data_IF_684060733476
#
_entry.id   IF_684060733476
#
_cell.length_a   1.000
_cell.length_b   1.000
_cell.length_c   1.000
_cell.angle_alpha   90.00
_cell.angle_beta   90.00
_cell.angle_gamma   90.00
#
_symmetry.space_group_name_H-M   'P 1'
#
loop_
_entity.id
_entity.type
_entity.pdbx_description
1 polymer ?
#
# COMPACT_ATOMS: atom_id res chain seq x y z
N UNK A 1 0.67 -20.64 1.08
CA UNK A 1 0.63 -18.69 1.51
C UNK A 1 2.22 -18.76 2.04
N UNK A 2 2.81 -17.43 2.08
CA UNK A 2 4.14 -17.35 1.74
C UNK A 2 4.26 -17.25 3.68
N UNK A 3 5.24 -17.40 4.53
CA UNK A 3 5.74 -17.51 5.13
C UNK A 3 6.02 -16.09 6.06
N UNK A 4 6.00 -15.68 7.17
CA UNK A 4 6.49 -14.72 7.38
C UNK A 4 7.89 -14.54 7.58
N UNK A 5 8.91 -15.47 7.17
CA UNK A 5 10.39 -15.37 6.98
C UNK A 5 10.19 -15.37 5.74
N UNK A 6 9.40 -15.92 4.77
CA UNK A 6 10.11 -15.77 3.56
C UNK A 6 9.45 -14.63 2.95
N UNK A 7 8.21 -13.71 3.56
CA UNK A 7 7.84 -11.97 2.74
C UNK A 7 9.30 -11.31 3.75
N UNK A 8 9.75 -11.61 4.88
CA UNK A 8 10.47 -10.63 4.84
C UNK A 8 12.26 -10.66 4.25
N UNK A 9 12.14 -11.85 3.80
CA UNK A 9 13.36 -11.91 2.60
C UNK A 9 13.15 -11.75 1.51
N UNK A 10 11.95 -11.94 1.07
CA UNK A 10 11.50 -10.82 -0.21
C UNK A 10 11.47 -8.92 0.11
N UNK A 11 11.20 -8.72 0.78
CA UNK A 11 11.01 -7.61 0.81
C UNK A 11 12.71 -7.15 0.85
N UNK A 12 13.71 -7.56 1.36
CA UNK A 12 15.50 -7.37 1.26
C UNK A 12 15.78 -7.65 -0.01
N UNK A 13 15.14 -8.73 -0.26
CA UNK A 13 15.99 -8.80 -2.14
C UNK A 13 14.90 -7.82 -2.75
N UNK A 14 13.63 -7.36 -2.55
CA UNK A 14 13.01 -5.97 -3.30
C UNK A 14 13.71 -5.26 -3.04
N UNK A 15 14.21 -4.93 -1.76
CA UNK A 15 14.45 -3.39 -1.76
C UNK A 15 15.61 -3.18 -2.09
N UNK A 16 16.93 -4.24 -2.34
CA UNK A 16 18.06 -4.14 -2.85
C UNK A 16 17.71 -3.93 -4.44
N UNK A 17 16.78 -4.43 -5.33
CA UNK A 17 16.24 -3.94 -6.71
C UNK A 17 15.52 -2.53 -6.59
N UNK A 18 15.06 -2.23 -5.60
CA UNK A 18 14.62 -0.88 -5.69
C UNK A 18 16.39 0.48 -5.84
N UNK A 19 16.65 -0.31 -4.77
CA UNK A 19 18.18 0.39 -4.62
C UNK A 19 19.12 0.07 -5.97
N UNK A 20 18.99 -0.42 -6.87
CA UNK A 20 19.74 -0.83 -8.04
C UNK A 20 19.26 0.43 -8.98
N UNK A 21 17.86 0.23 -9.16
CA UNK A 21 17.20 0.59 -10.14
C UNK A 21 17.28 2.51 -9.74
N UNK A 22 16.88 2.67 -8.05
CA UNK A 22 16.91 4.60 -8.15
C UNK A 22 18.67 4.81 -7.89
N UNK A 23 19.67 4.00 -7.42
CA UNK A 23 20.74 4.61 -7.13
C UNK A 23 21.62 4.47 -8.29
N UNK A 24 21.57 3.54 -8.78
CA UNK A 24 22.57 2.80 -10.18
C UNK A 24 22.17 3.30 -11.72
N UNK A 25 20.85 3.07 -11.81
CA UNK A 25 19.97 3.30 -13.06
C UNK A 25 19.33 4.70 -13.28
N UNK A 26 19.78 5.49 -11.93
CA UNK A 26 19.11 7.09 -12.05
C UNK A 26 17.04 7.16 -12.06
N UNK A 27 17.01 5.85 -12.34
CA UNK A 27 15.25 6.10 -11.84
C UNK A 27 14.82 6.96 -10.92
N UNK A 28 13.73 7.53 -11.24
CA UNK A 28 13.06 8.01 -10.21
C UNK A 28 12.07 6.91 -9.49
N UNK A 29 11.67 6.95 -8.35
CA UNK A 29 10.83 6.27 -7.38
C UNK A 29 9.51 5.96 -8.06
N UNK A 30 9.13 6.99 -8.40
CA UNK A 30 7.74 7.28 -9.18
C UNK A 30 7.35 6.25 -10.51
N UNK A 31 8.61 5.86 -10.97
CA UNK A 31 9.40 5.21 -12.29
C UNK A 31 8.98 3.70 -12.10
N UNK A 32 9.50 3.54 -10.52
CA UNK A 32 9.53 2.25 -9.82
C UNK A 32 8.33 1.85 -9.29
N UNK A 33 7.29 2.55 -9.38
CA UNK A 33 5.69 2.18 -9.09
C UNK A 33 5.61 1.07 -8.76
N UNK A 34 5.59 -0.18 -9.61
CA UNK A 34 5.20 -1.81 -8.94
C UNK A 34 5.94 -2.36 -8.37
N UNK A 35 7.37 -2.00 -8.18
CA UNK A 35 8.34 -2.18 -7.08
C UNK A 35 8.00 -2.28 -6.04
N UNK A 36 7.82 -0.45 -5.60
CA UNK A 36 7.79 0.16 -4.53
C UNK A 36 6.43 -0.74 -3.99
N UNK A 37 4.68 -0.87 -4.90
CA UNK A 37 3.74 -1.18 -4.66
C UNK A 37 3.76 -2.77 -4.21
N UNK A 38 4.70 -3.87 -4.74
CA UNK A 38 4.79 -5.06 -3.67
C UNK A 38 5.68 -4.64 -2.36
N UNK A 39 6.60 -3.92 -2.36
CA UNK A 39 7.30 -3.88 -1.24
C UNK A 39 6.19 -3.25 -0.27
N UNK A 40 5.40 -2.15 -0.48
CA UNK A 40 4.39 -2.49 0.79
C UNK A 40 3.51 -3.12 1.11
N UNK A 41 2.85 -3.97 0.31
CA UNK A 41 2.29 -5.43 0.41
C UNK A 41 3.21 -6.03 1.41
N UNK A 42 4.22 -6.40 1.29
CA UNK A 42 5.01 -7.14 1.91
C UNK A 42 5.28 -6.07 3.38
N UNK A 43 5.66 -5.02 3.76
CA UNK A 43 5.77 -4.36 4.96
C UNK A 43 4.19 -4.08 5.43
N UNK A 44 3.00 -4.45 4.58
CA UNK A 44 1.61 -4.51 5.19
C UNK A 44 2.00 -5.70 5.88
N UNK A 45 2.07 -6.92 5.71
CA UNK A 45 2.21 -7.97 5.91
C UNK A 45 2.85 -8.34 7.18
N UNK A 46 4.05 -7.58 7.18
CA UNK A 46 5.29 -7.56 8.07
C UNK A 46 4.54 -7.12 9.59
N UNK A 47 3.95 -5.82 9.35
CA UNK A 47 3.34 -4.72 10.50
C UNK A 47 2.64 -5.19 11.07
N UNK A 48 1.27 -5.95 10.02
CA UNK A 48 0.13 -6.69 10.88
C UNK A 48 0.61 -8.34 11.15
N UNK A 49 1.31 -8.70 11.15
CA UNK A 49 1.97 -10.33 11.36
C UNK A 49 0.80 -11.13 10.32
N UNK A 50 0.51 -10.36 9.33
CA UNK A 50 -0.33 -11.02 8.36
C UNK A 50 0.23 -11.93 6.94
N UNK A 51 -0.63 -12.31 5.95
CA UNK A 51 0.02 -12.83 5.00
C UNK A 51 -0.72 -12.42 3.32
N UNK A 52 0.08 -12.63 2.61
CA UNK A 52 -0.46 -12.17 1.04
C UNK A 52 -1.44 -12.80 1.14
N UNK A 53 -2.24 -11.77 0.15
CA UNK A 53 -3.44 -12.64 -0.72
C UNK A 53 -3.43 -13.26 -2.16
N UNK A 54 -2.80 -14.81 -1.88
CA UNK A 54 -2.28 -15.31 -2.74
C UNK A 54 -2.97 -15.63 -3.83
N UNK A 55 -4.19 -15.20 -3.97
CA UNK A 55 -5.15 -15.87 -5.27
C UNK A 55 -4.87 -14.33 -6.50
N UNK A 56 -4.54 -14.99 -7.53
CA UNK A 56 -4.08 -14.55 -8.67
C UNK A 56 -5.89 -13.96 -9.55
N UNK A 57 -5.98 -12.92 -9.60
CA UNK A 57 -7.57 -12.54 -9.37
C UNK A 57 -8.45 -12.23 -8.02
N UNK A 58 -7.80 -12.02 -7.22
CA UNK A 58 -8.38 -11.79 -5.94
C UNK A 58 -7.99 -9.99 -6.22
N UNK A 59 -9.24 -9.56 -6.78
CA UNK A 59 -9.36 -8.20 -6.67
C UNK A 59 -9.96 -7.60 -5.57
N UNK A 60 -9.45 -6.60 -4.74
CA UNK A 60 -10.31 -5.87 -3.89
C UNK A 60 -9.15 -5.89 -2.58
N UNK A 61 -8.14 -6.81 -2.16
CA UNK A 61 -7.44 -6.36 -0.96
C UNK A 61 -5.91 -7.26 -1.34
N UNK A 62 -5.24 -6.88 -0.45
CA UNK A 62 -3.40 -7.09 -0.82
C UNK A 62 -2.94 -8.08 0.73
N UNK A 63 -3.50 -8.04 1.60
CA UNK A 63 -3.04 -8.85 3.07
C UNK A 63 -4.04 -9.26 3.90
N UNK A 64 -3.79 -10.34 4.13
CA UNK A 64 -5.09 -10.80 5.47
C UNK A 64 -4.01 -10.26 6.75
N UNK A 65 -4.36 -9.84 7.06
CA UNK A 65 -4.29 -9.36 8.93
C UNK A 65 -3.70 -10.41 9.96
N UNK A 66 -3.45 -10.22 11.03
CA UNK A 66 -3.60 -11.79 12.00
C UNK A 66 -4.73 -11.73 12.92
N UNK A 67 -5.41 -10.68 12.67
CA UNK A 67 -7.19 -10.84 12.99
C UNK A 67 -8.04 -11.43 11.53
N UNK A 68 -7.77 -11.68 10.91
CA UNK A 68 -8.36 -11.74 9.51
C UNK A 68 -8.94 -10.92 8.61
N UNK A 69 -9.07 -9.54 9.36
CA UNK A 69 -9.48 -8.44 8.25
C UNK A 69 -8.25 -8.41 7.17
N UNK A 70 -9.26 -8.19 5.93
CA UNK A 70 -8.76 -7.99 4.51
C UNK A 70 -8.23 -6.28 4.83
N UNK A 71 -7.24 -5.97 4.05
CA UNK A 71 -6.16 -4.75 3.91
C UNK A 71 -5.91 -4.53 2.42
N UNK A 72 -6.77 -3.40 2.02
CA UNK A 72 -5.67 -2.96 1.35
C UNK A 72 -4.82 -1.70 0.82
N UNK A 73 -3.73 -1.97 0.02
CA UNK A 73 -2.42 -1.57 0.04
C UNK A 73 -2.51 -0.16 -0.70
N UNK A 74 -1.85 1.01 -0.40
CA UNK A 74 -2.06 2.04 -1.42
C UNK A 74 -0.90 2.79 -1.53
N UNK A 75 0.54 2.13 -2.17
CA UNK A 75 2.03 2.60 -1.94
C UNK A 75 2.08 4.06 -2.86
N UNK A 76 2.44 4.79 -2.54
CA UNK A 76 3.16 6.34 -3.26
C UNK A 76 4.53 6.35 -2.83
N UNK A 77 4.88 7.12 -3.82
CA UNK A 77 6.33 7.98 -3.80
C UNK A 77 6.31 9.52 -3.72
N UNK A 78 5.08 10.23 -3.94
CA UNK A 78 4.79 10.98 -4.44
C UNK A 78 4.48 12.16 -3.13
N UNK A 79 5.16 13.12 -2.62
CA UNK A 79 5.13 13.72 -1.63
C UNK A 79 3.46 14.45 -1.14
N UNK A 80 2.80 14.92 -2.17
CA UNK A 80 1.52 15.33 -2.27
C UNK A 80 1.00 14.99 -3.67
N UNK A 81 -0.75 15.07 -3.68
CA UNK A 81 -1.25 14.60 -4.58
C UNK A 81 -2.70 13.47 -3.77
N UNK A 82 -2.81 12.64 -4.79
CA UNK A 82 -4.32 11.84 -4.59
C UNK A 82 -3.91 10.16 -4.11
N UNK A 83 -4.68 9.37 -3.61
CA UNK A 83 -4.47 8.18 -3.82
C UNK A 83 -5.96 7.86 -4.18
N UNK A 84 -5.92 7.35 -5.54
CA UNK A 84 -6.88 6.33 -6.19
C UNK A 84 -7.59 5.54 -5.76
N UNK A 85 -8.94 5.28 -5.00
CA UNK A 85 -9.43 4.17 -4.39
C UNK A 85 -10.76 3.40 -5.50
N UNK A 86 -10.83 2.31 -5.66
CA UNK A 86 -12.09 1.77 -6.45
C UNK A 86 -13.07 1.21 -5.42
N UNK A 87 -14.16 2.34 -5.94
CA UNK A 87 -15.14 1.76 -5.27
C UNK A 87 -15.76 -0.09 -5.04
N UNK A 88 -14.77 -0.59 -6.33
CA UNK A 88 -15.20 -2.43 -5.81
C UNK A 88 -14.26 -2.79 -5.11
N UNK A 89 -13.14 -1.84 -4.31
CA UNK A 89 -12.58 -2.00 -2.82
C UNK A 89 -13.62 -1.93 -1.79
N UNK A 90 -14.42 -1.61 -1.49
CA UNK A 90 -15.04 -1.11 -0.47
C UNK A 90 -16.09 -2.05 0.41
N UNK A 91 -16.72 -3.02 -0.56
CA UNK A 91 -17.47 -4.22 -0.25
C UNK A 91 -16.35 -5.55 -0.40
N UNK A 92 -15.22 -5.13 -0.09
CA UNK A 92 -14.12 -6.31 0.13
C UNK A 92 -13.16 -6.37 0.78
N UNK A 93 -12.17 -5.11 1.34
CA UNK A 93 -11.73 -4.84 2.10
C UNK A 93 -12.20 -4.31 3.53
N UNK A 94 -11.81 -4.30 4.57
CA UNK A 94 -12.07 -3.95 5.74
C UNK A 94 -11.02 -2.37 6.20
N UNK A 95 -10.18 -2.46 6.08
CA UNK A 95 -8.74 -1.76 5.90
C UNK A 95 -8.44 -1.45 4.44
N UNK A 96 -7.63 0.02 5.02
CA UNK A 96 -6.82 0.41 3.98
C UNK A 96 -5.85 1.15 4.67
N UNK A 97 -4.40 0.27 3.92
CA UNK A 97 -3.19 0.30 4.52
C UNK A 97 -2.70 1.94 3.21
N UNK A 98 -2.19 3.20 3.54
CA UNK A 98 -1.28 4.28 2.90
C UNK A 98 -0.11 4.22 2.78
N UNK A 99 0.83 3.82 2.41
CA UNK A 99 1.94 3.90 2.59
C UNK A 99 3.14 5.09 1.76
N UNK A 100 3.86 5.86 2.49
CA UNK A 100 4.35 6.17 1.36
C UNK A 100 5.91 6.18 1.54
N UNK A 101 6.83 6.22 0.63
CA UNK A 101 7.84 6.02 0.16
C UNK A 101 9.10 6.58 -0.09
N UNK A 102 9.81 7.07 1.00
CA UNK A 102 10.89 7.89 0.42
C UNK A 102 11.96 7.37 0.89
N UNK A 103 13.02 8.12 0.76
CA UNK A 103 14.64 7.49 1.20
C UNK A 103 14.50 6.19 1.59
N UNK A 104 14.30 5.33 0.40
CA UNK A 104 14.21 3.69 0.99
C UNK A 104 12.95 3.08 2.21
N UNK A 105 12.36 4.72 3.00
CA UNK A 105 11.65 3.88 4.02
C UNK A 105 10.16 3.73 3.90
N UNK A 106 9.45 3.35 4.38
CA UNK A 106 7.73 4.11 4.22
C UNK A 106 7.75 4.21 5.70
N UNK A 107 6.72 5.09 5.39
CA UNK A 107 5.80 6.48 6.23
C UNK A 107 4.60 5.90 5.97
N UNK A 108 3.87 5.65 7.46
CA UNK A 108 1.85 5.20 7.51
C UNK A 108 1.48 6.50 7.42
N UNK A 109 0.91 6.94 6.22
CA UNK A 109 0.18 7.78 5.75
C UNK A 109 -1.21 7.41 6.76
N UNK A 110 -1.78 6.56 6.58
CA UNK A 110 -3.13 5.74 7.19
C UNK A 110 -3.19 4.38 7.29
N UNK A 111 -3.49 4.26 8.05
CA UNK A 111 -3.97 2.80 8.56
C UNK A 111 -5.46 2.72 9.41
N UNK A 112 -6.31 1.82 8.59
CA UNK A 112 -7.44 1.92 9.63
C UNK A 112 -8.61 1.64 8.32
N UNK A 113 -10.41 1.72 9.25
CA UNK A 113 -11.21 1.31 8.35
C UNK A 113 -11.11 1.93 6.44
N UNK A 114 -11.43 1.07 5.51
CA UNK A 114 -11.51 1.70 4.43
C UNK A 114 -12.66 2.81 4.27
N UNK A 115 -13.69 2.91 4.65
CA UNK A 115 -15.25 3.48 5.10
C UNK A 115 -15.14 4.73 5.24
N UNK A 116 -14.23 4.76 6.60
CA UNK A 116 -13.68 6.31 7.11
C UNK A 116 -13.37 7.38 6.31
N UNK A 117 -12.39 6.57 4.78
CA UNK A 117 -11.95 7.82 4.20
C UNK A 117 -12.63 8.18 3.20
N UNK A 118 -13.66 7.39 2.71
CA UNK A 118 -14.65 8.42 1.78
C UNK A 118 -15.39 8.99 2.05
N UNK A 119 -15.77 9.71 3.18
CA UNK A 119 -16.13 10.81 3.84
C UNK A 119 -15.55 12.25 2.92
N UNK A 120 -14.28 12.00 3.15
CA UNK A 120 -12.97 12.83 2.96
C UNK A 120 -12.30 12.52 1.44
N UNK A 121 -12.88 11.95 0.69
CA UNK A 121 -12.27 11.73 -0.80
C UNK A 121 -13.56 12.26 -1.55
N UNK A 122 -13.08 13.13 -2.41
CA UNK A 122 -13.41 13.37 -3.94
C UNK A 122 -14.41 12.25 -4.91
N UNK A 123 -15.01 12.42 -5.58
CA UNK A 123 -15.55 11.54 -7.22
C UNK A 123 -14.39 12.17 -8.12
N UNK A 124 -14.03 11.29 -8.66
CA UNK A 124 -13.31 11.52 -10.03
C UNK A 124 -13.21 10.25 -10.86
N UNK A 125 -13.31 10.48 -12.05
CA UNK A 125 -13.89 9.12 -13.24
C UNK A 125 -14.62 7.81 -12.21
N UNK A 126 -15.54 8.46 -12.12
CA UNK A 126 -16.51 6.82 -10.88
C UNK A 126 -15.28 6.24 -10.35
N UNK A 127 -14.10 6.90 -9.30
CA UNK A 127 -13.40 6.14 -8.63
C UNK A 127 -13.25 7.41 -7.46
N UNK A 128 -12.84 6.70 -6.12
CA UNK A 128 -12.80 8.18 -5.06
C UNK A 128 -11.11 8.30 -5.10
N UNK A 129 -11.28 9.57 -4.74
CA UNK A 129 -9.65 10.81 -4.39
C UNK A 129 -9.69 11.05 -3.46
N UNK A 130 -8.99 10.37 -2.56
CA UNK A 130 -7.72 11.02 -1.15
C UNK A 130 -6.89 11.70 -1.39
N UNK A 131 -7.51 12.67 -0.92
CA UNK A 131 -5.86 13.81 -0.75
C UNK A 131 -4.69 12.97 0.22
N UNK A 132 -3.57 13.02 -0.08
CA UNK A 132 -2.63 12.95 0.78
C UNK A 132 -2.09 13.47 2.23
N UNK A 133 -3.03 14.82 1.96
CA UNK A 133 -2.95 15.63 3.39
C UNK A 133 -4.08 15.91 4.43
N UNK A 134 -5.16 15.12 3.87
CA UNK A 134 -6.48 14.81 4.69
C UNK A 134 -6.08 13.19 5.09
N UNK A 135 -5.33 12.39 4.18
CA UNK A 135 -5.26 11.05 4.81
C UNK A 135 -4.30 11.11 5.96
N UNK A 136 -3.08 11.88 6.13
CA UNK A 136 -2.61 12.22 7.47
C UNK A 136 -2.87 12.41 8.16
N UNK A 137 -4.49 13.80 8.45
CA UNK A 137 -4.87 13.75 9.20
C UNK A 137 -5.86 12.65 10.10
N UNK A 138 -6.25 12.08 9.23
CA UNK A 138 -7.45 10.67 9.73
C UNK A 138 -6.70 9.72 10.66
N UNK A 139 -5.62 9.71 10.69
CA UNK A 139 -4.54 8.53 11.09
C UNK A 139 -4.10 9.16 12.69
N UNK A 140 -4.37 10.34 13.22
CA UNK A 140 -4.38 11.12 14.12
C UNK A 140 -5.79 10.90 15.40
#
# INVERSE_FOLDING_TARGET
MLSFEQIKRLYEEYIQIVHLEVEQFGCKATEVRHLIGRLGEFYCALKTEGTLSHRTNQHGFDVIGKDERKISVKTTAQKSGFITINPKTLDIADDLMILQFSDFEFEIIYYGPIKDVIGDSRTWEGKYELDLSKAKRLNK
#
